data_IF_188274843807
#
_entry.id   IF_188274843807
#
_cell.length_a   1.000
_cell.length_b   1.000
_cell.length_c   1.000
_cell.angle_alpha   90.00
_cell.angle_beta   90.00
_cell.angle_gamma   90.00
#
_symmetry.space_group_name_H-M   'P 1'
#
loop_
_entity.id
_entity.type
_entity.pdbx_description
1 polymer ?
#
# COMPACT_ATOMS: atom_id res chain seq x y z
N UNK A 1 2.75 -28.08 -8.02
CA UNK A 1 1.50 -28.67 -7.01
C UNK A 1 0.95 -27.35 -6.74
N UNK A 2 -0.06 -27.21 -7.58
CA UNK A 2 -1.10 -26.19 -6.96
C UNK A 2 -1.56 -26.71 -5.20
N UNK A 3 -0.96 -25.62 -4.69
CA UNK A 3 -1.93 -26.09 -3.13
C UNK A 3 -3.39 -25.49 -3.13
N UNK A 4 -3.95 -26.73 -2.75
CA UNK A 4 -5.30 -27.23 -2.71
C UNK A 4 -6.69 -26.62 -1.81
N UNK A 5 -5.69 -25.69 -0.96
CA UNK A 5 -6.71 -24.79 -0.07
C UNK A 5 -5.45 -23.94 0.35
N UNK A 6 -5.96 -22.42 -0.10
CA UNK A 6 -4.82 -21.11 0.62
C UNK A 6 -5.66 -20.82 1.71
N UNK A 7 -5.20 -20.62 3.25
CA UNK A 7 -5.37 -20.25 4.41
C UNK A 7 -4.94 -18.83 4.59
N UNK A 8 -5.97 -18.10 4.44
CA UNK A 8 -5.72 -16.80 4.85
C UNK A 8 -5.60 -16.32 6.03
N UNK A 9 -4.69 -16.52 6.64
CA UNK A 9 -4.71 -16.76 8.33
C UNK A 9 -4.82 -14.48 8.43
N UNK A 10 -6.04 -14.04 8.63
CA UNK A 10 -5.50 -12.65 9.38
C UNK A 10 -5.08 -12.67 10.65
N UNK A 11 -3.70 -11.81 10.77
CA UNK A 11 -3.35 -11.78 11.88
C UNK A 11 -4.08 -10.57 12.76
N UNK A 12 -4.56 -10.76 14.02
CA UNK A 12 -5.26 -9.92 14.60
C UNK A 12 -3.85 -9.44 15.55
N UNK A 13 -4.19 -8.36 15.24
CA UNK A 13 -3.40 -7.43 15.51
C UNK A 13 -3.43 -7.09 16.61
N UNK A 14 -2.67 -6.75 17.85
CA UNK A 14 -3.16 -6.28 19.06
C UNK A 14 -3.67 -4.92 19.09
N UNK A 15 -4.97 -4.25 19.98
CA UNK A 15 -5.34 -2.62 19.78
C UNK A 15 -3.90 -1.56 19.17
N UNK A 16 -3.23 -1.72 20.12
CA UNK A 16 -2.51 -0.49 19.87
C UNK A 16 -1.63 -0.20 18.61
N UNK A 17 -1.71 -1.39 17.90
CA UNK A 17 -1.16 -1.91 16.70
C UNK A 17 -1.91 -2.08 15.78
N UNK A 18 -3.15 -1.61 16.14
CA UNK A 18 -4.34 -2.27 15.12
C UNK A 18 -4.35 -1.71 13.56
N UNK A 19 -4.10 0.10 13.52
CA UNK A 19 -3.65 0.48 12.29
C UNK A 19 -3.03 0.28 11.23
N UNK A 20 -1.77 -0.41 11.77
CA UNK A 20 -0.87 -1.04 10.80
C UNK A 20 -2.12 -2.12 9.57
N UNK A 21 -2.72 -2.71 9.79
CA UNK A 21 -3.75 -3.47 8.77
C UNK A 21 -4.23 -2.40 7.62
N UNK A 22 -4.30 -1.21 8.40
CA UNK A 22 -5.26 -0.19 7.18
C UNK A 22 -4.40 0.61 6.62
N UNK A 23 -3.03 0.86 7.42
CA UNK A 23 -2.14 1.40 6.39
C UNK A 23 -1.00 0.39 5.48
N UNK A 24 -1.48 -1.13 5.54
CA UNK A 24 -0.47 -2.46 4.89
C UNK A 24 -1.95 -2.60 3.67
N UNK A 25 -2.72 -2.22 3.80
CA UNK A 25 -4.10 -2.55 2.46
C UNK A 25 -4.05 -1.08 1.82
N UNK A 26 -3.67 0.17 2.17
CA UNK A 26 -3.57 1.66 1.41
C UNK A 26 -2.73 1.46 0.52
N UNK A 27 -2.75 1.66 -0.59
CA UNK A 27 -0.92 1.56 -1.55
C UNK A 27 -0.15 2.45 -1.36
N UNK A 28 -0.30 3.86 -0.91
CA UNK A 28 -0.19 5.03 -0.51
C UNK A 28 1.31 4.46 -0.11
N UNK A 29 1.35 3.49 0.94
CA UNK A 29 2.22 2.93 1.57
C UNK A 29 3.69 2.74 0.38
N UNK A 30 3.17 2.73 -0.81
CA UNK A 30 4.63 2.15 -1.98
C UNK A 30 5.28 3.38 -2.56
N UNK A 31 4.22 4.76 -2.21
CA UNK A 31 5.23 6.34 -2.62
C UNK A 31 5.35 6.71 -1.73
N UNK A 32 4.80 6.95 -0.44
CA UNK A 32 4.73 7.74 1.13
C UNK A 32 6.09 6.96 2.00
N UNK A 33 7.13 7.43 1.68
CA UNK A 33 8.30 6.75 2.59
C UNK A 33 8.81 6.78 3.96
N UNK A 34 7.53 7.63 4.38
CA UNK A 34 7.02 7.77 6.27
C UNK A 34 6.32 6.32 6.79
N UNK A 35 5.63 5.47 5.73
CA UNK A 35 5.13 4.94 6.12
C UNK A 35 6.00 3.39 5.83
N UNK A 36 6.46 3.59 5.22
CA UNK A 36 7.61 1.97 4.37
C UNK A 36 8.69 2.04 5.64
N UNK A 37 9.14 2.99 6.04
CA UNK A 37 10.28 3.24 7.00
C UNK A 37 9.60 2.90 8.22
N UNK A 38 8.06 2.83 8.75
CA UNK A 38 7.37 2.36 9.86
C UNK A 38 7.05 0.86 9.93
N UNK A 39 7.19 0.38 8.58
CA UNK A 39 7.06 -1.19 8.37
C UNK A 39 8.20 -1.67 8.33
N UNK A 40 9.28 -1.27 7.94
CA UNK A 40 10.86 -1.85 7.93
C UNK A 40 11.42 -1.61 9.29
N UNK A 41 10.77 -0.75 10.35
CA UNK A 41 11.15 -0.87 11.29
C UNK A 41 10.93 -1.96 12.69
N UNK A 42 9.82 -2.44 11.84
CA UNK A 42 9.04 -3.88 12.72
C UNK A 42 9.33 -4.86 12.60
N UNK A 43 10.38 -4.84 12.24
CA UNK A 43 11.53 -6.07 11.90
C UNK A 43 11.82 -5.90 10.32
N UNK A 44 13.45 -5.41 10.04
CA UNK A 44 14.16 -5.52 8.90
C UNK A 44 14.29 -6.62 8.16
N UNK A 45 14.80 -7.66 9.06
CA UNK A 45 15.21 -8.98 8.23
C UNK A 45 13.65 -9.73 7.34
N UNK A 46 12.57 -9.41 8.32
CA UNK A 46 11.67 -9.97 7.33
C UNK A 46 11.07 -8.80 6.34
N UNK A 47 11.35 -8.02 6.77
CA UNK A 47 10.76 -6.86 5.75
C UNK A 47 11.60 -7.05 3.96
N UNK A 48 13.03 -7.31 4.26
CA UNK A 48 13.40 -7.61 2.77
C UNK A 48 12.85 -9.04 2.35
N UNK A 49 12.87 -10.42 3.20
CA UNK A 49 12.41 -11.28 3.31
C UNK A 49 11.07 -11.17 2.72
N UNK A 50 9.82 -10.53 2.68
CA UNK A 50 8.66 -10.07 2.32
C UNK A 50 8.42 -9.57 1.13
N UNK A 51 9.38 -9.08 0.54
CA UNK A 51 9.39 -8.01 -0.69
C UNK A 51 9.16 -6.78 -0.26
N UNK A 52 9.10 -6.35 0.49
CA UNK A 52 8.87 -5.00 1.11
C UNK A 52 7.54 -5.21 0.76
N UNK A 53 6.47 -6.35 0.84
CA UNK A 53 5.15 -6.23 1.39
C UNK A 53 4.48 -5.96 2.58
N UNK A 54 4.33 -5.31 3.22
CA UNK A 54 3.21 -5.15 4.21
C UNK A 54 2.22 -6.35 4.71
N UNK A 55 1.43 -6.42 3.93
CA UNK A 55 0.36 -7.71 4.26
C UNK A 55 1.42 -8.82 4.55
N UNK A 56 2.36 -9.37 3.97
CA UNK A 56 3.22 -10.49 3.81
C UNK A 56 4.58 -10.40 5.26
N UNK A 57 4.95 -9.07 5.44
CA UNK A 57 5.44 -9.13 6.57
C UNK A 57 5.02 -9.39 8.04
N UNK A 58 3.41 -8.42 7.96
CA UNK A 58 2.44 -8.66 9.09
C UNK A 58 2.11 -10.35 9.52
N UNK A 59 2.40 -11.13 8.52
CA UNK A 59 1.87 -12.00 8.41
C UNK A 59 2.39 -12.69 8.99
N UNK A 60 4.14 -12.72 8.81
CA UNK A 60 5.20 -12.77 9.01
C UNK A 60 5.61 -12.96 10.50
N UNK A 61 5.31 -12.21 11.04
CA UNK A 61 5.39 -11.73 12.59
C UNK A 61 4.81 -12.62 13.46
N UNK A 62 5.57 -13.16 14.51
CA UNK A 62 4.73 -14.17 15.41
C UNK A 62 3.81 -13.34 16.23
N UNK A 63 3.10 -14.15 16.96
CA UNK A 63 2.14 -13.65 18.01
C UNK A 63 2.68 -12.89 18.72
N UNK A 64 3.80 -13.34 19.82
CA UNK A 64 4.61 -12.85 20.84
C UNK A 64 5.22 -11.53 20.92
N UNK A 65 5.79 -11.55 19.80
CA UNK A 65 6.44 -10.05 18.79
C UNK A 65 5.42 -9.39 18.45
N UNK A 66 4.37 -9.53 17.91
CA UNK A 66 2.98 -8.41 17.68
C UNK A 66 2.92 -7.79 19.11
N UNK A 67 2.60 -8.54 20.47
CA UNK A 67 2.36 -7.93 21.70
C UNK A 67 3.53 -7.47 22.01
N UNK A 68 5.10 -7.60 22.08
CA UNK A 68 5.84 -6.98 22.43
C UNK A 68 6.11 -5.81 21.40
N UNK A 69 5.47 -5.28 20.11
CA UNK A 69 5.76 -4.03 19.60
C UNK A 69 4.36 -3.32 20.20
N UNK A 70 3.43 -4.06 20.02
CA UNK A 70 2.51 -3.13 20.59
C UNK A 70 2.39 -2.95 22.21
N UNK A 71 3.44 -3.67 23.00
CA UNK A 71 3.84 -2.77 24.52
C UNK A 71 4.81 -1.71 24.14
N UNK A 72 5.63 -1.44 23.01
CA UNK A 72 6.14 -0.24 22.76
C UNK A 72 5.50 0.88 22.82
N UNK A 73 5.59 1.94 23.38
CA UNK A 73 4.88 2.79 23.61
C UNK A 73 5.50 4.08 22.28
N UNK A 74 6.64 4.38 22.19
CA UNK A 74 7.05 5.14 21.24
C UNK A 74 6.55 4.66 19.36
N UNK A 75 7.25 2.82 19.42
CA UNK A 75 6.11 2.28 18.01
C UNK A 75 4.95 2.55 18.05
N UNK A 76 4.04 2.26 19.38
CA UNK A 76 2.64 2.35 19.18
C UNK A 76 2.12 4.08 18.76
N UNK A 77 3.05 5.05 19.07
CA UNK A 77 2.59 6.27 18.89
C UNK A 77 3.12 6.81 17.39
N UNK A 78 4.18 6.63 16.73
CA UNK A 78 4.57 6.32 15.35
C UNK A 78 3.48 5.41 14.19
N UNK A 79 2.52 4.37 14.74
CA UNK A 79 1.73 3.77 14.10
C UNK A 79 0.44 4.58 14.40
N UNK A 80 -0.04 5.13 15.43
CA UNK A 80 -1.29 6.46 15.47
C UNK A 80 -0.70 7.35 14.53
N UNK A 81 0.31 7.99 14.73
CA UNK A 81 0.34 9.21 13.98
C UNK A 81 0.59 8.82 12.04
N UNK A 82 1.31 7.60 11.69
CA UNK A 82 0.70 7.28 10.18
C UNK A 82 -0.53 7.13 10.43
N UNK A 83 -1.28 6.44 10.90
CA UNK A 83 -2.71 6.47 10.86
C UNK A 83 -3.64 7.52 10.50
N UNK A 84 -3.21 8.54 11.46
CA UNK A 84 -4.03 9.64 11.47
C UNK A 84 -3.54 10.77 10.22
N UNK A 85 -2.06 10.57 9.83
CA UNK A 85 -1.89 11.11 8.29
C UNK A 85 -2.36 10.79 7.39
N UNK A 86 -2.54 9.39 7.06
CA UNK A 86 -3.54 8.40 5.99
C UNK A 86 -4.79 9.31 6.62
N UNK A 87 -5.53 9.35 7.32
CA UNK A 87 -6.92 9.96 7.44
C UNK A 87 -6.77 11.29 6.63
N UNK A 88 -6.13 12.04 6.85
CA UNK A 88 -5.99 13.60 6.70
C UNK A 88 -5.56 13.72 5.26
N UNK A 89 -4.61 13.03 4.94
CA UNK A 89 -4.53 12.30 3.67
C UNK A 89 -5.56 12.23 2.40
N UNK A 90 -6.42 11.75 3.63
CA UNK A 90 -7.99 10.78 2.65
C UNK A 90 -9.12 11.70 2.44
N UNK A 91 -8.73 12.27 3.95
CA UNK A 91 -10.43 13.57 3.93
C UNK A 91 -9.75 14.96 3.52
N UNK A 92 -8.96 15.50 4.06
CA UNK A 92 -8.55 16.83 3.40
C UNK A 92 -8.28 17.39 2.23
N UNK A 93 -9.22 18.19 1.85
CA UNK A 93 -8.91 18.66 0.58
C UNK A 93 -7.31 19.08 0.07
N UNK A 94 -7.05 18.71 -0.89
CA UNK A 94 -5.80 19.15 -1.84
C UNK A 94 -6.30 20.02 -2.88
N UNK A 95 -5.04 20.50 -3.63
CA UNK A 95 -5.24 21.22 -4.81
C UNK A 95 -5.87 21.09 -5.59
N UNK A 96 -6.24 20.24 -5.88
CA UNK A 96 -7.43 19.81 -7.13
C UNK A 96 -8.98 20.11 -6.61
N UNK A 97 -9.09 20.09 -5.21
CA UNK A 97 -10.62 20.91 -4.70
C UNK A 97 -10.35 22.35 -4.82
N UNK A 98 -9.67 23.66 -4.81
CA UNK A 98 -9.33 24.49 -5.26
C UNK A 98 -9.75 25.01 -6.75
N UNK A 99 -10.08 24.17 -7.51
CA UNK A 99 -10.43 24.60 -8.69
C UNK A 99 -11.66 25.24 -9.00
N UNK A 100 -12.50 24.57 -8.30
CA UNK A 100 -14.08 25.23 -7.97
C UNK A 100 -14.69 24.01 -8.73
N UNK A 101 -16.10 25.03 -9.24
CA UNK A 101 -17.31 23.83 -9.36
C UNK A 101 -17.14 23.68 -10.93
N UNK A 102 -16.31 24.09 -11.64
CA UNK A 102 -16.06 23.61 -13.04
C UNK A 102 -15.20 22.95 -13.28
N UNK A 103 -14.02 22.16 -12.35
CA UNK A 103 -13.05 21.21 -12.58
C UNK A 103 -14.20 19.84 -12.74
N UNK A 104 -13.49 19.04 -13.42
CA UNK A 104 -14.51 17.49 -13.83
C UNK A 104 -14.61 17.06 -12.14
N UNK A 105 -15.66 16.39 -12.00
CA UNK A 105 -15.79 15.51 -10.87
C UNK A 105 -15.32 14.37 -10.81
N UNK A 106 -14.84 13.77 -11.76
CA UNK A 106 -14.35 11.99 -12.14
C UNK A 106 -13.60 12.46 -13.90
N UNK A 107 -12.61 11.67 -13.68
CA UNK A 107 -11.79 11.17 -14.62
C UNK A 107 -11.71 9.66 -14.57
N UNK A 108 -11.71 8.98 -15.53
CA UNK A 108 -11.50 7.54 -16.14
C UNK A 108 -9.94 8.05 -16.67
N UNK A 109 -8.95 7.20 -16.55
CA UNK A 109 -8.11 6.84 -17.02
C UNK A 109 -8.07 5.12 -17.64
N UNK A 110 -8.31 5.05 -18.45
CA UNK A 110 -7.83 3.94 -19.49
C UNK A 110 -6.52 3.31 -19.63
N UNK A 111 -5.64 2.43 -19.38
CA UNK A 111 -4.31 1.51 -19.54
C UNK A 111 -4.83 0.28 -19.76
N UNK A 112 -3.97 -0.68 -19.94
CA UNK A 112 -3.85 -2.11 -20.14
C UNK A 112 -3.10 -2.50 -19.01
N UNK A 113 -1.87 -1.38 -18.14
CA UNK A 113 -1.04 -1.83 -17.44
C UNK A 113 -0.92 -0.73 -16.15
N UNK A 114 -0.79 -1.23 -14.86
CA UNK A 114 -0.54 -0.07 -13.55
C UNK A 114 0.23 -0.59 -13.21
N UNK A 115 1.75 0.15 -12.89
CA UNK A 115 3.18 -0.22 -11.95
C UNK A 115 2.78 0.70 -10.90
N UNK A 116 1.82 0.21 -9.88
CA UNK A 116 1.71 1.14 -8.68
C UNK A 116 2.97 0.30 -7.45
N UNK A 117 3.06 -1.19 -7.80
CA UNK A 117 3.98 -1.54 -6.53
C UNK A 117 4.58 -2.87 -6.95
N UNK A 118 5.41 -3.60 -6.84
CA UNK A 118 6.27 -4.54 -7.49
C UNK A 118 5.23 -5.62 -6.56
N UNK A 119 4.80 -5.63 -5.77
CA UNK A 119 4.03 -6.28 -4.98
C UNK A 119 2.17 -6.54 -5.54
N UNK A 120 1.97 -5.70 -6.75
CA UNK A 120 0.93 -5.84 -7.43
C UNK A 120 1.46 -5.89 -9.04
N UNK A 121 2.14 -6.85 -9.61
CA UNK A 121 2.55 -7.16 -10.87
C UNK A 121 1.29 -6.89 -12.01
N UNK A 122 1.03 -5.62 -11.93
CA UNK A 122 -0.13 -5.48 -13.07
C UNK A 122 0.75 -4.77 -14.14
N UNK A 123 1.84 -4.86 -14.23
CA UNK A 123 2.40 -4.06 -15.59
C UNK A 123 4.02 -5.14 -16.26
N UNK A 124 4.61 -4.46 -17.58
CA UNK A 124 5.60 -5.59 -18.01
C UNK A 124 6.26 -4.72 -18.70
N UNK A 125 6.49 -3.06 -18.40
CA UNK A 125 7.19 -2.26 -18.61
C UNK A 125 6.61 -0.66 -18.63
N UNK A 126 7.47 0.19 -19.21
CA UNK A 126 7.31 1.58 -18.88
C UNK A 126 6.25 2.18 -19.30
N UNK A 127 5.52 1.92 -20.16
CA UNK A 127 3.68 2.10 -19.81
C UNK A 127 3.15 1.84 -18.34
N UNK A 128 3.11 0.77 -17.69
CA UNK A 128 2.14 0.70 -16.72
C UNK A 128 3.22 1.65 -15.49
N UNK A 129 4.73 1.50 -15.62
CA UNK A 129 4.89 2.82 -14.48
C UNK A 129 4.78 3.82 -14.57
N UNK A 130 4.36 4.31 -15.97
CA UNK A 130 3.82 6.03 -15.98
C UNK A 130 2.51 5.99 -15.58
N UNK A 131 1.62 5.18 -16.06
CA UNK A 131 0.16 5.34 -15.50
C UNK A 131 0.19 4.82 -14.25
N UNK A 132 1.04 3.89 -13.54
CA UNK A 132 1.30 4.17 -12.32
C UNK A 132 1.16 5.46 -11.35
N UNK A 133 2.84 6.17 -12.10
CA UNK A 133 3.06 7.08 -11.72
C UNK A 133 2.34 8.62 -11.93
N UNK A 134 1.27 8.49 -12.91
CA UNK A 134 0.30 9.07 -13.00
C UNK A 134 -1.15 9.24 -11.69
N UNK A 135 -1.21 8.08 -11.60
CA UNK A 135 -2.31 7.10 -10.40
C UNK A 135 -1.46 7.97 -8.94
N UNK A 136 -0.25 7.97 -8.35
CA UNK A 136 0.34 8.21 -7.66
C UNK A 136 0.04 10.00 -7.31
N UNK A 137 0.76 10.17 -8.49
CA UNK A 137 0.30 11.97 -8.55
C UNK A 137 -0.94 12.64 -8.51
N UNK A 138 -1.84 11.99 -9.55
CA UNK A 138 -3.27 12.10 -9.29
C UNK A 138 -3.44 12.06 -7.65
N UNK A 139 -3.32 11.07 -6.69
CA UNK A 139 -3.66 10.68 -5.69
C UNK A 139 -3.04 12.11 -4.89
N UNK A 140 -1.94 12.27 -4.99
CA UNK A 140 -1.28 13.41 -4.01
C UNK A 140 -1.69 14.60 -4.33
N UNK A 141 -2.12 15.13 -5.25
CA UNK A 141 -3.15 16.27 -5.99
C UNK A 141 -4.54 16.57 -5.37
N UNK A 142 -5.43 15.27 -5.25
CA UNK A 142 -6.26 15.30 -4.92
C UNK A 142 -7.19 14.93 -5.89
N UNK A 143 -6.37 14.41 -7.22
CA UNK A 143 -7.29 14.61 -8.68
C UNK A 143 -8.54 13.28 -8.24
N UNK A 144 -9.56 13.88 -8.47
CA UNK A 144 -10.58 12.48 -8.96
C UNK A 144 -10.50 11.68 -10.31
N UNK A 145 -8.90 11.03 -9.88
CA UNK A 145 -8.79 10.03 -10.89
C UNK A 145 -9.23 8.19 -11.24
N UNK A 146 -9.40 7.50 -11.54
CA UNK A 146 -9.87 6.21 -11.76
C UNK A 146 -9.37 5.65 -12.70
N UNK A 147 -8.36 4.81 -11.88
CA UNK A 147 -7.75 4.26 -13.19
C UNK A 147 -8.52 2.51 -13.49
N UNK A 148 -8.63 2.33 -14.84
CA UNK A 148 -9.50 0.97 -15.65
C UNK A 148 -8.66 0.38 -16.02
N UNK A 149 -8.26 -0.88 -15.88
CA UNK A 149 -7.64 -1.94 -16.43
C UNK A 149 -7.72 -3.07 -16.78
N UNK A 150 -7.20 -4.17 -16.65
CA UNK A 150 -6.84 -5.48 -16.29
C UNK A 150 -6.66 -5.93 -14.92
N UNK A 151 -7.12 -7.05 -14.63
CA UNK A 151 -6.87 -7.93 -13.82
C UNK A 151 -5.76 -8.99 -14.42
N UNK A 152 -4.80 -9.63 -14.87
CA UNK A 152 -3.87 -10.06 -15.65
C UNK A 152 -3.81 -11.28 -14.10
N UNK A 153 -4.09 -12.41 -14.77
CA UNK A 153 -3.58 -13.60 -14.21
C UNK A 153 -2.50 -13.77 -14.13
N UNK A 154 -1.68 -14.44 -14.91
CA UNK A 154 -0.39 -14.61 -15.27
C UNK A 154 0.72 -13.59 -15.22
N UNK A 155 0.12 -12.33 -14.93
CA UNK A 155 1.27 -11.14 -14.70
C UNK A 155 2.19 -11.32 -16.24
N UNK A 156 3.46 -10.53 -15.70
CA UNK A 156 4.68 -10.35 -16.34
C UNK A 156 5.31 -11.76 -16.35
N UNK A 157 6.16 -12.38 -16.68
CA UNK A 157 6.94 -13.48 -17.01
C UNK A 157 7.77 -13.24 -15.74
N UNK A 158 7.80 -14.14 -14.98
CA UNK A 158 9.56 -14.76 -13.69
C UNK A 158 10.99 -15.32 -14.49
N UNK A 159 11.62 -14.08 -14.86
CA UNK A 159 12.72 -14.15 -15.31
C UNK A 159 13.62 -14.77 -13.65
N UNK A 160 14.49 -16.15 -14.60
CA UNK A 160 15.52 -16.64 -13.35
C UNK A 160 16.68 -17.20 -14.84
N UNK A 161 17.74 -16.81 -13.88
CA UNK A 161 19.31 -17.23 -14.76
C UNK A 161 19.46 -18.90 -14.29
#
# INVERSE_FOLDING_TARGET
>A
MKAIRRFTVRTLLPEPIRPLARLATNLRWSWHRPTRELFASLDHELWEESGHDPISLLGSIGREQLYQLASNNDLVERVQHAAADLDRYLSEPRWYQGLGPDAPACIAYFSPEFGITEVLPQYSGGLGILAGDHLKAASDLGVPLIGVGLLYQAGYFKQSL
#
